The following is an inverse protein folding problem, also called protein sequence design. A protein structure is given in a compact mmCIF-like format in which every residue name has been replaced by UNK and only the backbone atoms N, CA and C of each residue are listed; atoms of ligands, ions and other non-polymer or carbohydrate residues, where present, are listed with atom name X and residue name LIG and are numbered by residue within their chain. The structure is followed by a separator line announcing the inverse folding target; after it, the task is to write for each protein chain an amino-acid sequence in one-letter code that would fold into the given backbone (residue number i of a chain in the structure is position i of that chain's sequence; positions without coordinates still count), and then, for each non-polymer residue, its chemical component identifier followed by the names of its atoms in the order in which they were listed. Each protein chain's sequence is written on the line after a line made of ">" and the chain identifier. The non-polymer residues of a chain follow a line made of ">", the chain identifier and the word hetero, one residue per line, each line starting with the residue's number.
data_IF_742947889578
#
_entry.id   IF_742947889578
#
_cell.length_a   1.000
_cell.length_b   1.000
_cell.length_c   1.000
_cell.angle_alpha   90.00
_cell.angle_beta   90.00
_cell.angle_gamma   90.00
#
_symmetry.space_group_name_H-M   'P 1'
#
loop_
_entity.id
_entity.type
_entity.pdbx_description
1 polymer ?
#
# COMPACT_ATOMS: atom_id res chain seq x y z
N UNK A 1 13.99 24.48 7.75
CA UNK A 1 13.96 25.04 6.74
C UNK A 1 15.20 25.16 5.27
N UNK A 2 16.59 25.13 5.81
CA UNK A 2 17.49 25.26 4.66
C UNK A 2 17.90 23.67 3.90
N UNK A 3 17.59 22.48 4.68
CA UNK A 3 17.73 21.16 4.70
C UNK A 3 16.62 20.94 3.28
N UNK A 4 15.49 20.86 3.25
CA UNK A 4 14.82 20.58 2.52
C UNK A 4 14.48 20.56 1.20
N UNK A 5 15.40 22.01 0.67
CA UNK A 5 15.57 22.12 -0.83
C UNK A 5 17.00 21.09 -1.27
N UNK A 6 17.78 21.02 -0.42
CA UNK A 6 18.83 19.76 -1.01
C UNK A 6 18.19 18.21 -1.00
N UNK A 7 17.47 18.10 -0.61
CA UNK A 7 16.80 16.86 -0.23
C UNK A 7 15.78 16.99 -1.88
N UNK A 8 15.13 18.19 -2.30
CA UNK A 8 14.65 17.80 -3.36
C UNK A 8 15.46 17.89 -4.91
N UNK A 9 16.86 18.36 -4.53
CA UNK A 9 17.31 18.67 -5.55
C UNK A 9 18.21 17.54 -5.57
N UNK A 10 18.76 16.83 -4.78
CA UNK A 10 18.81 14.94 -5.05
C UNK A 10 18.20 14.33 -5.79
N UNK A 11 17.09 14.81 -5.51
CA UNK A 11 15.49 13.20 -5.87
C UNK A 11 15.29 13.86 -7.22
N UNK A 12 15.23 15.23 -7.01
CA UNK A 12 14.75 15.49 -8.90
C UNK A 12 15.10 16.18 -9.63
N UNK A 13 16.79 16.48 -9.51
CA UNK A 13 18.01 17.40 -10.24
C UNK A 13 19.02 16.25 -10.45
N UNK A 14 18.97 15.01 -10.40
CA UNK A 14 20.06 14.36 -10.60
C UNK A 14 21.73 14.74 -9.97
N UNK A 15 21.47 15.45 -8.52
CA UNK A 15 22.39 16.44 -8.21
C UNK A 15 23.46 15.02 -7.12
N UNK A 16 24.65 14.68 -7.58
CA UNK A 16 25.30 13.78 -6.62
C UNK A 16 25.27 14.17 -5.30
N UNK A 17 24.36 12.51 -4.41
CA UNK A 17 24.44 12.38 -3.18
C UNK A 17 25.50 12.24 -2.40
N UNK A 18 25.39 12.80 -0.74
CA UNK A 18 26.86 12.69 -0.11
C UNK A 18 27.35 11.56 0.10
N UNK A 19 28.73 11.55 0.17
CA UNK A 19 29.00 9.68 0.04
C UNK A 19 28.52 8.84 1.58
N UNK A 20 27.93 9.50 3.13
CA UNK A 20 27.42 8.98 3.30
C UNK A 20 26.40 8.13 3.38
N UNK A 21 25.21 8.99 2.09
CA UNK A 21 23.58 8.46 1.81
C UNK A 21 24.08 7.19 0.59
N UNK A 22 25.26 7.34 -0.02
CA UNK A 22 25.65 5.97 -0.85
C UNK A 22 26.34 4.88 -0.20
N UNK A 23 26.83 4.85 0.77
CA UNK A 23 26.89 3.72 1.63
C UNK A 23 25.84 3.41 2.69
N UNK A 24 24.47 4.19 3.34
CA UNK A 24 23.39 4.23 3.07
C UNK A 24 22.85 3.59 2.22
N UNK A 25 22.43 3.42 1.32
CA UNK A 25 22.08 2.70 -0.38
C UNK A 25 22.65 1.76 -0.26
N UNK A 26 23.84 1.44 -0.48
CA UNK A 26 24.40 0.07 -0.34
C UNK A 26 23.55 -0.72 0.60
N UNK A 27 23.91 -0.23 1.96
CA UNK A 27 23.55 -1.05 2.89
C UNK A 27 21.36 -0.94 3.09
N UNK A 28 21.13 -0.61 2.37
CA UNK A 28 19.62 -1.00 1.90
C UNK A 28 19.43 -1.34 0.94
N UNK A 29 20.14 -1.28 -0.11
CA UNK A 29 20.33 -2.21 -1.30
C UNK A 29 20.53 -3.78 -0.93
N UNK A 30 21.44 -3.77 0.48
CA UNK A 30 21.78 -5.11 0.35
C UNK A 30 20.85 -6.15 1.28
N UNK A 31 20.14 -5.48 2.49
CA UNK A 31 18.86 -5.93 3.38
C UNK A 31 17.99 -5.95 1.99
N UNK A 32 17.51 -5.28 1.24
CA UNK A 32 16.45 -6.09 0.44
C UNK A 32 16.79 -6.58 -0.51
N UNK A 33 17.70 -7.07 -1.10
CA UNK A 33 18.71 -7.81 -1.72
C UNK A 33 18.39 -9.57 -0.93
N UNK A 34 19.34 -9.22 0.11
CA UNK A 34 19.16 -10.47 0.92
C UNK A 34 17.70 -10.74 1.38
N UNK A 35 16.69 -10.08 1.99
CA UNK A 35 15.05 -10.26 1.68
C UNK A 35 14.58 -10.60 0.60
N UNK A 36 14.77 -10.40 -0.58
CA UNK A 36 14.02 -10.95 -2.24
C UNK A 36 14.44 -12.24 -2.44
N UNK A 37 16.05 -12.48 -2.29
CA UNK A 37 16.51 -13.78 -2.01
C UNK A 37 15.67 -14.89 -0.86
N UNK A 38 15.76 -14.32 0.22
CA UNK A 38 15.09 -15.34 1.30
C UNK A 38 13.39 -15.37 1.00
N UNK A 39 12.77 -14.35 0.23
CA UNK A 39 11.14 -15.03 -0.65
C UNK A 39 11.59 -16.46 -1.76
N UNK A 40 12.87 -15.74 -2.25
CA UNK A 40 13.03 -16.35 -3.45
C UNK A 40 13.66 -18.17 -3.45
N UNK A 41 13.73 -18.74 -2.23
CA UNK A 41 14.45 -19.37 -2.27
C UNK A 41 13.23 -20.19 -0.72
N UNK A 42 11.94 -19.66 -0.89
CA UNK A 42 10.76 -19.87 -0.03
C UNK A 42 11.02 -20.00 1.47
N UNK A 43 12.32 -19.44 1.97
CA UNK A 43 12.31 -19.03 3.35
C UNK A 43 10.87 -18.20 4.10
N UNK A 44 10.37 -17.63 3.31
CA UNK A 44 9.33 -16.97 4.00
C UNK A 44 8.12 -17.52 3.20
N UNK A 45 6.88 -17.46 4.58
CA UNK A 45 5.92 -18.24 3.59
C UNK A 45 4.96 -17.07 3.16
N UNK A 46 4.72 -17.81 1.76
CA UNK A 46 3.39 -16.77 1.04
C UNK A 46 2.34 -17.49 0.35
N UNK A 47 1.75 -16.47 1.32
CA UNK A 47 -0.06 -17.10 1.33
C UNK A 47 -0.98 -16.30 0.47
N UNK A 48 -1.68 -16.97 -0.45
CA UNK A 48 -2.40 -16.52 -1.57
C UNK A 48 -4.11 -16.74 -1.36
N UNK A 49 -4.88 -15.90 -1.44
CA UNK A 49 -6.02 -15.56 -0.22
C UNK A 49 -7.07 -16.35 -1.57
N UNK A 50 -6.57 -17.00 -2.82
CA UNK A 50 -7.44 -18.36 -3.39
C UNK A 50 -8.01 -17.14 -4.53
N UNK A 51 -8.54 -16.19 -4.66
CA UNK A 51 -8.91 -15.12 -5.78
C UNK A 51 -7.51 -14.24 -6.31
N UNK A 52 -7.74 -13.66 -7.68
CA UNK A 52 -7.15 -12.67 -8.14
C UNK A 52 -6.50 -11.46 -7.64
N UNK A 53 -5.32 -11.15 -7.25
CA UNK A 53 -4.48 -10.29 -6.72
C UNK A 53 -3.88 -9.66 -7.66
N UNK A 54 -4.67 -7.83 -7.51
CA UNK A 54 -3.79 -6.56 -8.55
C UNK A 54 -2.98 -5.94 -7.04
N UNK A 55 -1.60 -5.44 -7.23
CA UNK A 55 -0.55 -4.77 -6.37
C UNK A 55 -0.33 -3.71 -6.82
N UNK A 56 -1.04 -2.54 -6.41
CA UNK A 56 -0.63 -0.81 -6.88
C UNK A 56 0.35 -0.75 -6.13
N UNK A 57 1.40 -0.17 -6.31
CA UNK A 57 3.05 0.18 -5.51
C UNK A 57 3.47 1.53 -6.50
N UNK A 58 4.24 1.89 -5.56
CA UNK A 58 5.65 3.41 -6.22
C UNK A 58 5.96 2.71 -5.58
N UNK A 59 7.76 2.95 -6.39
CA UNK A 59 8.80 3.09 -6.14
C UNK A 59 9.00 4.18 -5.26
N UNK A 60 8.86 5.23 -6.07
CA UNK A 60 8.83 6.73 -5.29
C UNK A 60 8.56 7.31 -4.26
N UNK A 61 8.93 8.01 -3.08
CA UNK A 61 8.94 8.42 -1.89
C UNK A 61 7.53 9.41 -2.15
N UNK A 62 6.40 9.88 -2.14
CA UNK A 62 5.88 11.41 -2.53
C UNK A 62 4.28 10.67 -3.09
N UNK A 63 3.46 11.84 -3.35
CA UNK A 63 2.56 11.95 -3.83
C UNK A 63 1.69 11.27 -5.10
N UNK A 64 2.46 9.92 -5.88
CA UNK A 64 3.01 9.03 -7.17
C UNK A 64 1.44 8.42 -7.32
N UNK A 65 0.64 9.29 -7.75
CA UNK A 65 -1.02 8.72 -7.73
C UNK A 65 -1.53 7.62 -7.94
N UNK A 66 -0.81 6.90 -6.73
CA UNK A 66 -1.70 5.59 -6.60
C UNK A 66 -2.92 5.35 -6.50
N UNK A 67 -3.15 6.26 -4.99
CA UNK A 67 -4.67 6.45 -5.03
C UNK A 67 -5.51 6.78 -6.15
N UNK A 68 -5.42 7.88 -6.88
CA UNK A 68 -6.17 8.32 -8.14
C UNK A 68 -6.19 6.55 -9.35
N UNK A 69 -5.13 6.09 -9.44
CA UNK A 69 -5.45 4.90 -10.31
C UNK A 69 -5.67 4.04 -9.84
N UNK A 70 -5.87 3.73 -8.34
CA UNK A 70 -6.74 2.34 -7.52
C UNK A 70 -8.22 2.85 -7.65
N UNK A 71 -8.22 3.81 -7.34
CA UNK A 71 -10.11 4.49 -7.97
C UNK A 71 -10.38 4.11 -9.58
N UNK A 72 -9.23 4.49 -10.01
CA UNK A 72 -9.85 4.54 -11.93
C UNK A 72 -9.89 2.66 -12.24
N UNK A 73 -9.03 2.32 -11.50
CA UNK A 73 -9.24 0.81 -11.64
C UNK A 73 -9.73 -0.53 -11.11
N UNK A 74 -10.69 0.27 -9.82
CA UNK A 74 -11.99 -0.25 -9.09
C UNK A 74 -13.15 -0.15 -9.97
N UNK A 75 -13.11 1.50 -10.21
CA UNK A 75 -14.04 1.88 -11.49
C UNK A 75 -14.27 0.98 -12.20
N UNK A 76 -13.27 0.73 -13.23
CA UNK A 76 -13.10 0.31 -14.69
C UNK A 76 -13.61 -1.20 -14.19
N UNK A 77 -13.05 -1.99 -13.36
CA UNK A 77 -13.58 -3.05 -13.44
C UNK A 77 -15.00 -3.77 -12.66
N UNK A 78 -15.20 -3.19 -11.89
CA UNK A 78 -17.09 -2.86 -11.60
C UNK A 78 -17.36 -2.76 -12.64
N UNK A 79 -17.16 -2.17 -13.77
CA UNK A 79 -17.90 -1.44 -14.40
C UNK A 79 -18.13 -2.40 -15.59
N UNK A 80 -16.73 -3.55 -15.63
CA UNK A 80 -16.73 -4.94 -16.36
C UNK A 80 -18.01 -5.76 -15.49
N UNK A 81 -18.72 -5.44 -14.34
CA UNK A 81 -19.45 -6.50 -13.59
C UNK A 81 -18.55 -7.44 -13.11
N UNK A 82 -17.29 -6.55 -12.29
CA UNK A 82 -16.68 -7.48 -11.79
C UNK A 82 -16.79 -7.16 -10.08
N UNK A 83 -16.78 -7.67 -9.31
CA UNK A 83 -17.00 -7.84 -7.90
C UNK A 83 -15.27 -7.33 -7.22
N UNK A 84 -14.80 -6.44 -6.81
CA UNK A 84 -13.80 -6.00 -6.38
C UNK A 84 -13.52 -5.06 -4.95
N UNK A 85 -12.74 -6.21 -4.29
CA UNK A 85 -12.24 -5.45 -2.76
C UNK A 85 -10.86 -4.86 -2.63
N UNK A 86 -10.78 -3.86 -1.83
CA UNK A 86 -9.58 -3.04 -1.76
C UNK A 86 -9.22 -3.52 -0.51
N UNK A 87 -7.55 -3.59 -0.74
CA UNK A 87 -6.97 -3.63 0.59
C UNK A 87 -5.93 -2.67 0.89
N UNK A 88 -6.36 -1.62 2.14
CA UNK A 88 -4.82 -0.92 2.23
C UNK A 88 -4.42 -1.15 3.49
N UNK A 89 -3.12 -0.60 3.99
CA UNK A 89 -2.52 -0.18 5.05
C UNK A 89 -3.01 0.37 6.35
N UNK A 90 -3.75 1.71 5.60
CA UNK A 90 -4.46 2.39 6.61
C UNK A 90 -3.50 3.89 7.12
N UNK A 91 -2.87 3.76 5.50
CA UNK A 91 -1.98 5.19 6.31
C UNK A 91 -2.32 6.49 7.10
N UNK A 92 -1.72 7.16 7.65
CA UNK A 92 -2.48 8.06 8.65
C UNK A 92 -3.32 7.86 9.55
N UNK A 93 -3.96 6.47 9.50
CA UNK A 93 -4.95 6.03 10.50
C UNK A 93 -4.32 4.80 11.57
N UNK A 94 -4.88 4.53 12.51
CA UNK A 94 -4.25 3.78 13.61
C UNK A 94 -5.05 2.20 13.90
N UNK A 95 -5.05 1.37 12.68
CA UNK A 95 -5.88 0.07 12.25
C UNK A 95 -5.43 -0.84 13.81
N UNK A 96 -5.98 -1.15 14.41
CA UNK A 96 -6.40 -2.53 15.55
C UNK A 96 -5.14 -3.37 15.66
N UNK A 97 -5.19 -4.46 16.45
CA UNK A 97 -4.90 -5.28 15.63
C UNK A 97 -5.64 -6.69 14.72
N UNK A 98 -6.72 -6.24 15.18
CA UNK A 98 -7.81 -6.89 14.20
C UNK A 98 -7.89 -6.42 12.39
N UNK A 99 -8.26 -6.92 11.04
CA UNK A 99 -8.47 -6.15 10.28
C UNK A 99 -9.72 -5.40 10.31
N UNK A 100 -9.98 -4.60 9.67
CA UNK A 100 -11.11 -3.15 9.96
C UNK A 100 -11.87 -3.03 8.79
N UNK A 101 -13.01 -3.70 8.17
CA UNK A 101 -13.81 -3.26 7.26
C UNK A 101 -14.21 -1.61 7.66
N UNK A 102 -14.41 -1.15 6.08
CA UNK A 102 -14.28 0.40 6.11
C UNK A 102 -15.94 0.49 5.84
N UNK A 103 -16.87 0.85 6.57
CA UNK A 103 -18.37 1.40 7.40
C UNK A 103 -18.72 2.61 7.78
N UNK A 104 -19.98 2.64 7.84
CA UNK A 104 -20.47 4.31 7.69
C UNK A 104 -19.61 4.60 8.88
N UNK A 105 -20.07 3.84 10.06
CA UNK A 105 -20.04 4.28 11.56
C UNK A 105 -17.95 4.36 11.61
N UNK A 106 -16.70 3.75 10.77
CA UNK A 106 -15.66 3.47 11.39
C UNK A 106 -14.76 5.03 11.32
N UNK A 107 -14.31 5.70 12.07
CA UNK A 107 -13.61 6.53 12.10
C UNK A 107 -12.07 6.64 11.49
N UNK A 108 -11.65 8.02 10.49
CA UNK A 108 -11.10 8.47 9.83
C UNK A 108 -9.22 8.45 10.90
N UNK A 109 -9.59 8.60 11.96
CA UNK A 109 -9.02 7.61 13.15
C UNK A 109 -7.84 6.39 13.06
N UNK A 110 -8.92 5.65 12.84
CA UNK A 110 -9.05 4.45 13.03
C UNK A 110 -8.47 3.22 11.70
N UNK A 111 -9.26 4.01 10.19
CA UNK A 111 -8.60 3.06 9.23
C UNK A 111 -8.03 4.39 8.02
N UNK A 112 -7.63 5.89 8.10
CA UNK A 112 -7.04 6.54 7.88
C UNK A 112 -7.74 7.45 6.45
N UNK A 113 -7.44 8.62 5.81
CA UNK A 113 -8.26 8.81 5.00
C UNK A 113 -8.52 8.64 3.60
N UNK A 114 -7.18 7.72 3.19
CA UNK A 114 -7.17 7.13 1.88
C UNK A 114 -8.37 5.69 1.78
N UNK A 115 -8.86 5.28 2.97
CA UNK A 115 -9.22 3.94 3.15
C UNK A 115 -10.74 4.62 3.03
N UNK A 116 -11.16 5.88 3.69
CA UNK A 116 -12.33 6.22 3.43
C UNK A 116 -11.98 7.16 1.73
N UNK A 117 -11.70 7.54 1.61
CA UNK A 117 -11.43 8.52 0.18
C UNK A 117 -11.77 7.13 -0.74
N UNK A 118 -11.52 6.09 -1.01
CA UNK A 118 -11.18 5.15 -1.78
C UNK A 118 -12.91 4.27 -1.66
N UNK A 119 -12.86 3.96 -0.12
CA UNK A 119 -14.38 3.71 -0.15
C UNK A 119 -15.63 4.60 -0.69
N UNK A 120 -15.68 5.63 -0.37
CA UNK A 120 -16.62 6.73 -0.87
C UNK A 120 -16.48 6.88 -2.41
N UNK A 121 -15.50 6.84 -3.08
CA UNK A 121 -15.47 7.00 -4.51
C UNK A 121 -15.70 5.97 -5.50
N UNK A 122 -15.39 4.74 -4.80
CA UNK A 122 -15.69 3.41 -5.33
C UNK A 122 -16.67 2.44 -5.46
N UNK A 123 -17.03 2.54 -4.02
CA UNK A 123 -18.35 1.93 -3.23
C UNK A 123 -18.23 0.66 -3.08
N UNK A 124 -16.73 0.32 -3.24
CA UNK A 124 -16.18 -1.26 -3.57
C UNK A 124 -16.07 -1.04 -1.34
N UNK A 125 -16.08 -2.37 -0.86
CA UNK A 125 -15.66 -3.28 0.36
C UNK A 125 -14.13 -2.85 0.12
N UNK A 126 -14.25 -2.27 1.15
CA UNK A 126 -12.47 -1.79 1.32
C UNK A 126 -12.04 -2.39 2.88
N UNK A 127 -11.00 -2.87 3.34
CA UNK A 127 -10.48 -3.36 4.20
C UNK A 127 -9.32 -2.91 4.37
N UNK A 128 -8.90 -2.52 5.97
CA UNK A 128 -7.19 -2.09 6.65
C UNK A 128 -7.04 -2.59 7.61
N UNK A 129 -5.73 -3.13 6.83
CA UNK A 129 -4.67 -3.67 7.81
C UNK A 129 -3.34 -3.86 7.39
N UNK A 130 -2.34 -4.14 8.06
CA UNK A 130 -0.77 -4.29 8.24
C UNK A 130 -0.67 -5.85 7.62
N UNK A 131 -1.45 -6.63 7.78
CA UNK A 131 -1.29 -7.97 7.50
C UNK A 131 -1.97 -8.37 6.16
N UNK A 132 -1.36 -7.64 4.85
CA UNK A 132 -2.35 -8.24 3.70
C UNK A 132 -3.14 -9.54 3.73
N UNK A 133 -2.74 -10.71 4.36
CA UNK A 133 -3.63 -11.50 4.09
C UNK A 133 -4.64 -11.70 5.40
N UNK A 134 -4.58 -11.34 6.25
CA UNK A 134 -5.85 -11.54 7.10
C UNK A 134 -6.88 -9.99 6.38
N UNK A 135 -6.92 -9.45 5.87
CA UNK A 135 -7.35 -8.07 5.54
C UNK A 135 -7.87 -8.67 4.41
N UNK A 136 -7.48 -9.60 3.66
CA UNK A 136 -8.05 -10.55 2.37
C UNK A 136 -8.90 -11.41 2.75
N UNK A 137 -8.46 -12.54 4.14
CA UNK A 137 -9.69 -13.63 4.41
C UNK A 137 -10.77 -12.82 5.16
N UNK A 138 -10.70 -11.56 5.57
CA UNK A 138 -11.83 -10.93 6.50
C UNK A 138 -12.70 -9.59 5.18
N UNK A 139 -12.51 -9.79 3.99
CA UNK A 139 -12.77 -9.26 3.08
C UNK A 139 -13.58 -10.15 1.85
N UNK A 140 -12.98 -11.21 2.11
CA UNK A 140 -13.65 -12.55 1.48
C UNK A 140 -14.59 -13.20 2.44
N UNK A 141 -14.73 -13.24 3.30
CA UNK A 141 -15.81 -13.25 4.60
C UNK A 141 -16.51 -12.50 4.92
N UNK A 142 -16.64 -11.34 4.30
CA UNK A 142 -17.84 -10.51 4.46
C UNK A 142 -18.30 -10.00 3.01
N UNK A 143 -17.93 -10.67 2.26
CA UNK A 143 -18.81 -10.96 0.63
C UNK A 143 -18.82 -11.65 0.01
N UNK A 144 -19.22 -13.26 1.01
CA UNK A 144 -19.60 -14.25 0.81
C UNK A 144 -20.98 -14.81 1.31
#
# INVERSE_FOLDING_TARGET
>A
MRNDARFNRIWYEDELPAWWMRVLSFLFLFVTSVRRFLYRIGAFRSTHPGVPVIVIGNIVAGGAGKTPLAIALVNALQGRGLKVGVITRGYGGKPGKEPVLVGSKTSVKQVGDEARLVANRTGAPVCVHPHRVYAAETLLAASS
#
